data_IF_601335495456
#
_entry.id   IF_601335495456
#
_cell.length_a   1.000
_cell.length_b   1.000
_cell.length_c   1.000
_cell.angle_alpha   90.00
_cell.angle_beta   90.00
_cell.angle_gamma   90.00
#
_symmetry.space_group_name_H-M   'P 1'
#
loop_
_entity.id
_entity.type
_entity.pdbx_description
1 polymer ?
#
# COMPACT_ATOMS: atom_id res chain seq x y z
N UNK A 1 13.82 24.29 6.40
CA UNK A 1 14.34 22.92 6.89
C UNK A 1 14.04 22.60 5.71
N UNK A 2 15.24 22.00 4.98
CA UNK A 2 15.25 21.41 3.86
C UNK A 2 14.55 19.89 4.22
N UNK A 3 13.57 19.08 3.54
CA UNK A 3 12.81 17.84 3.60
C UNK A 3 13.01 17.18 2.51
N UNK A 4 14.30 16.79 3.68
CA UNK A 4 15.08 15.00 2.66
C UNK A 4 14.16 14.52 2.44
N UNK A 5 13.45 14.11 0.99
CA UNK A 5 12.46 13.49 0.40
C UNK A 5 13.10 12.22 0.51
N UNK A 6 13.33 11.32 1.34
CA UNK A 6 14.19 10.13 1.52
C UNK A 6 13.91 9.24 0.41
N UNK A 7 14.23 9.42 -0.75
CA UNK A 7 13.83 8.79 -1.88
C UNK A 7 14.08 6.86 -1.46
N UNK A 8 13.54 6.83 -1.84
CA UNK A 8 12.95 4.79 -1.74
C UNK A 8 14.62 4.10 -2.63
N UNK A 9 14.93 3.19 -1.92
CA UNK A 9 15.96 2.28 -2.58
C UNK A 9 15.64 1.70 -3.83
N UNK A 10 16.67 1.76 -4.81
CA UNK A 10 16.62 0.90 -5.69
C UNK A 10 15.88 -0.28 -5.62
N UNK A 11 15.87 -1.03 -4.71
CA UNK A 11 15.50 -2.37 -4.25
C UNK A 11 14.27 -2.40 -3.10
N UNK A 12 13.76 -1.28 -2.77
CA UNK A 12 12.40 -0.81 -1.96
C UNK A 12 11.38 -0.86 -3.53
N UNK A 13 11.86 0.31 -4.53
CA UNK A 13 11.28 0.70 -5.65
C UNK A 13 10.85 -1.06 -6.18
N UNK A 14 11.08 -1.62 -6.53
CA UNK A 14 11.24 -2.76 -7.69
C UNK A 14 10.37 -3.69 -6.47
N UNK A 15 10.62 -4.13 -5.47
CA UNK A 15 9.75 -4.45 -4.43
C UNK A 15 8.06 -3.85 -4.41
N UNK A 16 8.19 -2.43 -4.01
CA UNK A 16 6.95 -2.03 -3.92
C UNK A 16 6.62 -2.10 -6.05
N UNK A 17 7.02 -1.90 -6.57
CA UNK A 17 6.44 -2.17 -8.34
C UNK A 17 5.37 -3.57 -8.20
N UNK A 18 6.08 -5.00 -7.78
CA UNK A 18 5.61 -6.00 -7.83
C UNK A 18 4.37 -6.10 -6.47
N UNK A 19 4.73 -5.32 -5.54
CA UNK A 19 3.09 -5.09 -4.88
C UNK A 19 2.10 -4.28 -5.69
N UNK A 20 2.40 -3.12 -5.80
CA UNK A 20 1.33 -2.16 -6.73
C UNK A 20 0.99 -3.24 -8.17
N UNK A 21 1.35 -4.16 -8.40
CA UNK A 21 1.11 -4.70 -9.82
C UNK A 21 0.03 -6.00 -9.15
N UNK A 22 0.17 -6.31 -7.69
CA UNK A 22 -0.71 -7.49 -7.39
C UNK A 22 -1.58 -6.92 -7.28
N UNK A 23 -1.42 -6.02 -5.99
CA UNK A 23 -2.73 -5.33 -5.54
C UNK A 23 -3.70 -4.71 -6.13
N UNK A 24 -2.82 -4.43 -7.67
CA UNK A 24 -4.00 -4.43 -8.99
C UNK A 24 -4.74 -5.38 -9.49
N UNK A 25 -3.83 -6.18 -9.71
CA UNK A 25 -5.16 -7.65 -9.56
C UNK A 25 -6.56 -7.63 -8.70
N UNK A 26 -6.07 -6.94 -7.67
CA UNK A 26 -6.99 -7.34 -6.75
C UNK A 26 -8.23 -6.35 -6.27
N UNK A 27 -7.92 -5.59 -7.59
CA UNK A 27 -8.66 -4.25 -7.38
C UNK A 27 -8.63 -2.80 -6.52
N UNK A 28 -7.16 -3.34 -6.42
CA UNK A 28 -6.19 -1.72 -5.78
C UNK A 28 -5.88 -0.90 -6.50
N UNK A 29 -5.57 0.52 -5.98
CA UNK A 29 -5.06 1.13 -7.12
C UNK A 29 -3.73 1.90 -6.43
N UNK A 30 -2.54 2.22 -6.28
CA UNK A 30 -1.46 2.47 -5.69
C UNK A 30 -2.02 4.53 -6.01
N UNK A 31 -1.66 5.28 -4.43
CA UNK A 31 -2.11 6.26 -4.78
C UNK A 31 -0.72 7.29 -4.35
N UNK A 32 -0.09 7.22 -3.22
CA UNK A 32 0.86 8.03 -3.00
C UNK A 32 1.75 7.14 -1.53
N UNK A 33 2.78 7.79 -1.78
CA UNK A 33 4.38 7.02 -0.64
C UNK A 33 4.00 8.86 0.06
N UNK A 34 3.82 8.57 1.10
CA UNK A 34 3.56 10.21 2.09
C UNK A 34 3.86 9.59 3.35
N UNK A 35 5.60 10.45 3.96
CA UNK A 35 6.28 9.76 5.11
C UNK A 35 6.27 8.63 5.19
N UNK A 36 6.64 7.79 4.35
CA UNK A 36 7.25 6.53 4.92
C UNK A 36 5.63 5.69 4.88
N UNK A 37 4.88 6.09 4.44
CA UNK A 37 3.48 5.18 4.16
C UNK A 37 3.40 5.21 2.59
N UNK A 38 2.58 3.84 2.52
CA UNK A 38 1.76 4.06 1.21
C UNK A 38 0.71 3.14 1.32
N UNK A 39 -0.33 3.87 0.52
CA UNK A 39 -1.67 3.71 0.12
C UNK A 39 -1.91 2.83 -1.06
N UNK A 40 -3.06 1.77 -0.89
CA UNK A 40 -3.79 1.27 -1.92
C UNK A 40 -5.47 1.46 -1.59
N UNK A 41 -6.03 1.71 -2.31
CA UNK A 41 -7.26 2.24 -2.65
C UNK A 41 -7.95 1.30 -3.78
N UNK A 42 -9.72 1.58 -3.71
CA UNK A 42 -10.14 0.77 -4.54
C UNK A 42 -11.26 2.01 -5.24
N UNK A 43 -11.49 3.28 -4.55
CA UNK A 43 -12.19 4.68 -5.04
C UNK A 43 -10.83 5.63 -4.72
N UNK A 44 -11.45 6.84 -6.01
CA UNK A 44 -11.11 7.84 -5.34
C UNK A 44 -11.99 9.11 -5.01
N UNK A 45 -11.36 9.86 -4.19
CA UNK A 45 -12.67 11.03 -3.70
C UNK A 45 -13.29 11.42 -4.78
N UNK A 46 -14.51 11.91 -4.24
CA UNK A 46 -15.10 12.36 -5.40
C UNK A 46 -14.79 13.46 -6.36
N UNK A 47 -13.34 14.44 -5.28
CA UNK A 47 -13.01 15.58 -6.38
C UNK A 47 -11.81 14.74 -7.14
N UNK A 48 -11.94 13.84 -7.35
CA UNK A 48 -10.75 13.19 -8.20
C UNK A 48 -9.41 13.30 -7.87
N UNK A 49 -9.34 13.56 -6.32
CA UNK A 49 -7.92 13.63 -5.91
C UNK A 49 -7.47 13.05 -4.87
N UNK A 50 -6.71 11.92 -4.32
CA UNK A 50 -6.42 11.06 -3.30
C UNK A 50 -7.31 10.13 -3.23
N UNK A 51 -7.13 9.09 -2.40
CA UNK A 51 -8.08 8.18 -1.93
C UNK A 51 -8.84 8.22 -0.87
N UNK A 52 -10.62 7.42 -1.30
CA UNK A 52 -11.60 7.86 -0.99
C UNK A 52 -11.25 7.46 0.76
N UNK A 53 -12.47 7.68 1.70
CA UNK A 53 -11.88 7.34 2.67
C UNK A 53 -11.80 5.88 3.34
N UNK A 54 -12.50 5.25 2.25
CA UNK A 54 -13.05 3.94 2.95
C UNK A 54 -12.64 3.19 1.39
N UNK A 55 -12.63 1.61 1.53
CA UNK A 55 -12.41 1.07 0.89
C UNK A 55 -10.89 0.92 0.25
N UNK A 56 -9.80 1.04 1.30
CA UNK A 56 -8.03 0.95 1.02
C UNK A 56 -7.53 0.30 2.55
N UNK A 57 -6.16 0.55 1.69
CA UNK A 57 -5.35 -1.17 2.76
C UNK A 57 -3.87 0.53 2.73
N UNK A 58 -3.41 1.10 3.83
CA UNK A 58 -2.15 1.46 3.98
C UNK A 58 -1.33 0.59 4.76
N UNK A 59 0.11 1.03 4.34
CA UNK A 59 0.99 -0.27 5.16
C UNK A 59 2.25 0.99 5.10
N UNK A 60 3.25 0.53 6.15
CA UNK A 60 4.38 1.29 6.28
C UNK A 60 5.70 0.60 5.73
N UNK A 61 6.65 1.47 5.13
CA UNK A 61 7.62 1.14 4.27
C UNK A 61 9.16 0.93 4.94
N UNK A 62 8.62 1.33 6.47
CA UNK A 62 9.88 1.52 7.41
C UNK A 62 9.74 0.46 8.64
N UNK A 63 8.45 0.02 8.74
CA UNK A 63 8.11 -1.01 10.10
C UNK A 63 7.16 -1.53 9.70
N UNK A 64 6.57 -2.96 10.22
CA UNK A 64 5.83 -3.65 9.74
C UNK A 64 4.69 -3.16 10.93
N UNK A 65 3.84 -2.82 9.71
CA UNK A 65 2.55 -2.01 10.29
C UNK A 65 1.31 -1.70 9.18
N UNK A 66 0.53 -2.33 9.33
CA UNK A 66 -1.01 -2.15 8.31
C UNK A 66 -2.36 -1.81 8.69
N UNK A 67 -2.80 -1.15 8.06
CA UNK A 67 -3.97 -0.49 8.27
C UNK A 67 -5.37 -0.71 7.17
N UNK A 68 -5.94 -1.40 7.13
CA UNK A 68 -6.88 -1.30 6.05
C UNK A 68 -8.61 -1.20 6.70
N UNK A 69 -9.18 -0.04 5.94
CA UNK A 69 -10.68 -0.03 6.26
C UNK A 69 -11.63 -0.22 4.76
N UNK A 70 -12.17 -1.36 5.04
CA UNK A 70 -12.71 -1.55 3.86
C UNK A 70 -14.51 -2.29 4.25
N UNK A 71 -15.36 -1.78 3.39
CA UNK A 71 -16.74 -1.83 3.62
C UNK A 71 -17.33 -2.72 2.12
N UNK A 72 -16.72 -3.08 1.15
CA UNK A 72 -16.86 -3.56 0.48
C UNK A 72 -16.42 -5.04 0.09
N UNK A 73 -17.70 -5.76 -0.07
CA UNK A 73 -17.44 -7.59 0.48
C UNK A 73 -16.63 -8.11 -0.77
N UNK A 74 -16.75 -7.19 -1.97
CA UNK A 74 -15.58 -8.11 -2.92
C UNK A 74 -13.98 -7.75 -2.43
N UNK A 75 -13.97 -6.73 -1.80
CA UNK A 75 -12.75 -6.44 -1.24
C UNK A 75 -12.05 -7.19 0.41
N UNK A 76 -12.98 -7.00 0.88
CA UNK A 76 -13.16 -7.45 1.98
C UNK A 76 -12.41 -9.65 2.27
N UNK A 77 -13.08 -9.98 1.12
CA UNK A 77 -12.85 -11.26 0.72
C UNK A 77 -11.67 -11.67 0.18
N UNK A 78 -10.69 -10.56 -0.80
CA UNK A 78 -9.84 -10.80 -0.90
C UNK A 78 -8.48 -10.13 -0.26
N UNK A 79 -9.06 -9.74 1.39
CA UNK A 79 -8.11 -9.10 1.92
C UNK A 79 -6.98 -10.12 2.62
N UNK A 80 -7.27 -11.18 2.96
CA UNK A 80 -6.07 -12.68 2.39
C UNK A 80 -5.00 -12.74 2.01
N UNK A 81 -5.40 -12.59 0.45
CA UNK A 81 -4.49 -12.34 -0.73
C UNK A 81 -3.75 -11.34 -0.61
N UNK A 82 -4.42 -10.25 -0.43
CA UNK A 82 -3.38 -8.83 0.61
C UNK A 82 -2.54 -9.05 0.90
N UNK A 83 -2.66 -9.38 2.36
CA UNK A 83 -2.24 -9.42 3.73
C UNK A 83 -0.82 -10.46 3.42
N UNK A 84 -0.99 -11.31 2.73
CA UNK A 84 -0.10 -12.62 2.17
C UNK A 84 0.83 -11.34 0.96
N UNK A 85 0.72 -11.02 0.12
CA UNK A 85 1.80 -10.39 -0.62
C UNK A 85 2.29 -8.97 0.18
N UNK A 86 1.22 -8.14 0.66
CA UNK A 86 2.41 -7.50 2.23
C UNK A 86 3.40 -7.91 2.78
N UNK A 87 2.81 -9.13 3.41
CA UNK A 87 4.16 -9.71 4.19
C UNK A 87 5.49 -10.33 3.53
N UNK A 88 4.55 -10.89 1.70
CA UNK A 88 6.14 -10.83 0.98
C UNK A 88 7.10 -9.67 0.94
N UNK A 89 6.19 -8.52 0.89
CA UNK A 89 6.83 -7.42 0.46
C UNK A 89 7.60 -7.10 1.88
N UNK A 90 7.09 -7.18 3.15
CA UNK A 90 8.11 -6.95 4.20
C UNK A 90 9.54 -7.87 4.70
N UNK A 91 8.94 -9.10 3.95
CA UNK A 91 10.39 -10.27 4.11
C UNK A 91 11.26 -10.12 2.88
N UNK A 92 10.63 -9.42 1.97
CA UNK A 92 11.97 -8.99 0.74
C UNK A 92 12.55 -7.54 1.28
N UNK A 93 12.31 -6.71 2.47
CA UNK A 93 12.78 -5.54 2.71
C UNK A 93 13.49 -5.64 3.70
N UNK A 94 13.13 -6.86 4.13
CA UNK A 94 13.95 -7.46 5.72
C UNK A 94 13.21 -6.59 6.64
N UNK A 95 12.26 -6.14 6.92
CA UNK A 95 11.37 -5.30 7.84
C UNK A 95 10.64 -6.50 8.86
N UNK A 96 10.86 -6.75 10.18
CA UNK A 96 10.45 -7.84 10.94
C UNK A 96 9.92 -6.95 12.41
N UNK A 97 8.58 -7.38 12.85
CA UNK A 97 8.21 -7.15 13.49
C UNK A 97 9.22 -6.15 14.73
#
# INVERSE_FOLDING_TARGET
>A
MSTEVKVLSTSTRTNLEALKHHMKKLGFKYYEEMNGWVTFGARLMINGKGVAPNDYISISVRFMDFYADLFNFDLISKLPEASHAILDFYEAEGIKE
#
